data_IF_013828088299
#
_entry.id   IF_013828088299
#
_cell.length_a   1.000
_cell.length_b   1.000
_cell.length_c   1.000
_cell.angle_alpha   90.00
_cell.angle_beta   90.00
_cell.angle_gamma   90.00
#
_symmetry.space_group_name_H-M   'P 1'
#
loop_
_entity.id
_entity.type
_entity.pdbx_description
1 polymer ?
#
# COMPACT_ATOMS: atom_id res chain seq x y z
N UNK A 1 -31.59 -6.18 21.20
CA UNK A 1 -31.66 -5.10 21.29
C UNK A 1 -32.37 -5.01 22.89
N UNK A 2 -31.76 -3.90 24.10
CA UNK A 2 -32.65 -3.64 24.82
C UNK A 2 -33.78 -2.36 24.87
N UNK A 3 -34.91 -2.64 25.04
CA UNK A 3 -35.92 -1.72 24.56
C UNK A 3 -35.78 -0.58 25.04
N UNK A 4 -35.53 0.70 24.59
CA UNK A 4 -35.20 1.85 25.59
C UNK A 4 -36.00 2.71 26.29
N UNK A 5 -36.65 1.71 26.62
CA UNK A 5 -38.31 2.28 27.71
C UNK A 5 -37.08 2.12 29.00
N UNK A 6 -37.35 3.44 29.72
CA UNK A 6 -36.71 3.88 31.02
C UNK A 6 -37.74 3.52 32.23
N UNK A 7 -37.20 2.59 32.95
CA UNK A 7 -38.53 1.71 33.74
C UNK A 7 -37.98 3.08 35.40
N UNK A 8 -39.75 3.07 35.90
CA UNK A 8 -39.47 4.00 37.79
C UNK A 8 -38.51 3.81 38.32
N UNK A 9 -38.14 2.29 38.70
CA UNK A 9 -37.13 2.13 39.37
C UNK A 9 -35.72 2.53 39.29
N UNK A 10 -35.54 2.64 37.79
CA UNK A 10 -34.34 3.23 36.70
C UNK A 10 -34.13 4.60 37.24
N UNK A 11 -35.28 5.52 36.93
CA UNK A 11 -35.44 6.79 37.25
C UNK A 11 -35.03 6.95 38.98
N UNK A 12 -35.93 6.39 39.70
CA UNK A 12 -35.92 6.24 41.21
C UNK A 12 -34.14 5.82 41.72
N UNK A 13 -33.35 5.15 41.16
CA UNK A 13 -32.10 4.73 41.47
C UNK A 13 -30.96 5.88 40.97
N UNK A 14 -31.87 6.56 39.76
CA UNK A 14 -30.68 7.58 39.19
C UNK A 14 -30.95 8.87 39.72
N UNK A 15 -32.13 9.22 40.55
CA UNK A 15 -32.43 10.56 41.84
C UNK A 15 -31.42 10.35 43.03
N UNK A 16 -31.68 8.82 43.20
CA UNK A 16 -30.62 8.38 44.17
C UNK A 16 -29.29 8.90 44.33
N UNK A 17 -28.88 7.92 42.82
CA UNK A 17 -27.29 8.32 42.74
C UNK A 17 -26.82 9.60 42.68
N UNK A 18 -27.66 10.75 42.06
CA UNK A 18 -27.88 12.50 41.86
C UNK A 18 -27.55 12.71 43.76
N UNK A 19 -28.39 12.24 44.13
CA UNK A 19 -28.35 12.98 45.80
C UNK A 19 -27.32 12.34 46.49
N UNK A 20 -26.70 11.17 46.17
CA UNK A 20 -25.49 10.72 46.92
C UNK A 20 -24.28 11.71 46.73
N UNK A 21 -24.21 11.66 45.00
CA UNK A 21 -22.92 12.65 44.47
C UNK A 21 -23.11 14.07 45.05
N UNK A 22 -24.28 14.63 45.11
CA UNK A 22 -24.68 16.09 45.50
C UNK A 22 -24.37 16.10 47.28
N UNK A 23 -24.78 14.99 47.99
CA UNK A 23 -24.23 15.30 49.24
C UNK A 23 -22.82 15.00 49.82
N UNK A 24 -21.56 14.62 48.96
CA UNK A 24 -20.69 14.62 49.38
C UNK A 24 -19.63 15.63 48.70
N UNK A 25 -20.25 16.81 47.99
CA UNK A 25 -20.16 18.06 47.14
C UNK A 25 -20.01 19.23 47.62
N UNK A 26 -21.90 19.01 48.60
CA UNK A 26 -22.37 19.84 48.99
C UNK A 26 -21.69 20.35 50.31
N UNK A 27 -21.98 22.21 50.63
CA UNK A 27 -21.41 22.87 51.33
C UNK A 27 -22.87 23.44 52.11
N UNK A 28 -22.25 23.67 53.12
CA UNK A 28 -23.55 24.16 54.30
C UNK A 28 -24.63 24.71 53.99
N UNK A 29 -24.52 26.04 53.39
CA UNK A 29 -25.55 26.78 52.57
C UNK A 29 -26.19 26.37 51.33
N UNK A 30 -25.67 25.06 50.92
CA UNK A 30 -26.37 24.57 49.41
C UNK A 30 -27.57 23.81 49.62
N UNK A 31 -28.86 23.57 48.74
CA UNK A 31 -30.02 23.16 49.37
C UNK A 31 -29.68 21.74 49.47
N UNK A 32 -31.09 20.82 50.26
CA UNK A 32 -30.11 19.64 50.78
C UNK A 32 -30.99 18.66 49.98
N UNK A 33 -31.50 18.96 48.86
CA UNK A 33 -32.06 17.74 47.72
C UNK A 33 -31.01 18.66 46.69
N UNK A 34 -30.53 17.21 45.60
CA UNK A 34 -29.88 18.17 44.46
C UNK A 34 -30.79 18.79 43.39
N UNK A 35 -30.03 19.51 42.52
CA UNK A 35 -30.88 19.88 41.68
C UNK A 35 -31.29 19.17 40.77
N UNK A 36 -32.62 19.60 40.26
CA UNK A 36 -32.86 18.45 39.14
C UNK A 36 -32.33 18.66 37.59
N UNK A 37 -31.76 17.60 37.00
CA UNK A 37 -31.48 18.18 35.74
C UNK A 37 -32.47 19.20 34.68
N UNK A 38 -31.65 19.97 34.38
CA UNK A 38 -32.22 21.02 33.66
C UNK A 38 -32.63 20.64 32.33
N UNK A 39 -34.15 20.88 32.41
CA UNK A 39 -35.31 20.68 31.67
C UNK A 39 -34.90 21.36 30.28
N UNK A 40 -34.32 20.56 29.62
CA UNK A 40 -34.25 20.89 27.83
C UNK A 40 -35.21 21.72 26.81
N UNK A 41 -35.32 22.84 27.20
CA UNK A 41 -36.51 23.42 26.34
C UNK A 41 -36.84 23.23 24.90
N UNK A 42 -35.78 22.52 23.94
CA UNK A 42 -35.86 21.94 22.62
C UNK A 42 -36.44 20.46 22.83
N UNK A 43 -37.43 20.88 21.45
CA UNK A 43 -38.36 19.54 21.01
C UNK A 43 -37.35 18.22 20.94
N UNK A 44 -38.26 17.38 21.20
CA UNK A 44 -37.80 16.02 20.78
C UNK A 44 -37.31 15.92 18.77
N UNK A 45 -37.83 16.51 18.30
CA UNK A 45 -37.55 16.95 16.75
C UNK A 45 -36.03 17.54 16.99
N UNK A 46 -35.79 18.86 17.53
CA UNK A 46 -34.65 19.32 17.49
C UNK A 46 -33.84 18.78 18.17
N UNK A 47 -33.77 17.73 18.91
CA UNK A 47 -32.66 16.75 19.29
C UNK A 47 -32.32 16.08 18.62
N UNK A 48 -33.25 15.52 17.83
CA UNK A 48 -32.95 13.85 16.92
C UNK A 48 -32.70 14.73 15.37
N UNK A 49 -32.67 15.58 14.73
CA UNK A 49 -32.30 16.27 13.53
C UNK A 49 -31.07 16.88 14.14
N UNK A 50 -30.43 17.27 15.34
CA UNK A 50 -29.60 17.37 15.74
C UNK A 50 -28.26 16.30 15.62
N UNK A 51 -28.74 15.21 15.76
CA UNK A 51 -27.83 14.29 15.94
C UNK A 51 -27.83 13.55 14.56
N UNK A 52 -28.82 13.54 13.80
CA UNK A 52 -28.74 13.25 12.40
C UNK A 52 -27.81 14.03 11.83
N UNK A 53 -28.12 15.12 11.82
CA UNK A 53 -27.20 16.29 11.07
C UNK A 53 -25.93 15.89 11.11
N UNK A 54 -25.71 15.60 12.55
CA UNK A 54 -24.42 15.72 13.27
C UNK A 54 -23.30 14.46 12.87
N UNK A 55 -24.51 13.06 12.64
CA UNK A 55 -24.18 12.02 12.21
C UNK A 55 -23.61 12.14 10.69
N UNK A 56 -24.67 12.75 9.60
CA UNK A 56 -24.07 13.11 8.04
C UNK A 56 -23.14 13.99 8.05
N UNK A 57 -23.33 15.14 8.81
CA UNK A 57 -21.79 15.84 8.48
C UNK A 57 -20.47 15.28 8.69
N UNK A 58 -20.32 14.09 9.99
CA UNK A 58 -19.60 13.00 10.24
C UNK A 58 -19.20 12.60 8.99
N UNK A 59 -19.96 11.90 8.13
CA UNK A 59 -20.15 10.61 7.10
C UNK A 59 -19.34 11.95 6.14
N UNK A 60 -20.46 13.18 5.39
CA UNK A 60 -19.79 13.68 4.34
C UNK A 60 -18.08 14.09 4.46
N UNK A 61 -17.80 14.43 6.24
CA UNK A 61 -16.20 14.54 6.23
C UNK A 61 -15.53 13.65 5.76
N UNK A 62 -15.86 12.15 6.29
CA UNK A 62 -14.96 11.22 6.34
C UNK A 62 -15.09 10.69 5.41
N UNK A 63 -16.05 10.74 4.09
CA UNK A 63 -16.32 10.60 2.81
C UNK A 63 -15.38 11.41 1.72
N UNK A 64 -15.55 13.19 2.16
CA UNK A 64 -14.32 14.00 1.27
C UNK A 64 -13.55 13.31 0.81
N UNK A 65 -13.65 13.59 -0.50
CA UNK A 65 -12.57 13.13 -1.15
C UNK A 65 -11.10 13.29 -0.97
N UNK A 66 -10.60 14.43 -0.21
CA UNK A 66 -9.62 14.96 0.41
C UNK A 66 -8.88 13.85 1.31
N UNK A 67 -9.83 13.33 2.55
CA UNK A 67 -9.67 12.23 3.51
C UNK A 67 -9.32 10.90 2.57
N UNK A 68 -10.08 10.75 1.42
CA UNK A 68 -9.94 9.23 0.71
C UNK A 68 -8.50 9.44 0.16
N UNK A 69 -8.24 10.57 -1.13
CA UNK A 69 -7.10 10.52 -1.56
C UNK A 69 -5.92 11.00 -0.30
N UNK A 70 -5.01 10.08 0.61
CA UNK A 70 -4.13 10.39 0.65
C UNK A 70 -2.70 10.43 0.03
N UNK A 71 -2.30 11.54 0.11
CA UNK A 71 -0.76 11.77 -1.02
C UNK A 71 0.47 10.97 -0.75
N UNK A 72 1.24 10.28 -1.27
CA UNK A 72 2.11 9.28 -0.48
C UNK A 72 2.75 10.89 -0.65
N UNK A 73 3.31 10.19 1.09
CA UNK A 73 4.61 10.54 1.77
C UNK A 73 6.03 10.51 1.36
N UNK A 74 6.93 11.47 1.54
CA UNK A 74 8.21 11.74 1.13
C UNK A 74 9.07 10.32 0.93
N UNK A 75 8.53 9.37 1.97
CA UNK A 75 9.36 8.05 1.89
C UNK A 75 8.71 7.21 1.03
N UNK A 76 7.56 6.95 0.90
CA UNK A 76 6.89 6.15 -0.06
C UNK A 76 7.10 6.46 -1.79
N UNK A 77 7.12 8.04 -2.27
CA UNK A 77 8.15 8.45 -2.83
C UNK A 77 9.51 7.96 -3.35
N UNK A 78 10.47 8.30 -2.03
CA UNK A 78 11.62 8.10 -2.06
C UNK A 78 11.65 6.42 -2.58
N UNK A 79 10.92 5.37 -2.28
CA UNK A 79 11.08 3.92 -2.22
C UNK A 79 10.33 3.59 -3.64
N UNK A 80 9.53 4.33 -4.18
CA UNK A 80 9.41 4.00 -5.59
C UNK A 80 10.14 4.29 -6.28
N UNK A 81 11.15 5.73 -6.00
CA UNK A 81 12.64 5.80 -7.10
C UNK A 81 13.46 5.30 -7.31
N UNK A 82 14.05 4.27 -5.72
CA UNK A 82 14.44 3.10 -5.25
C UNK A 82 14.22 1.75 -6.33
N UNK A 83 13.05 1.84 -6.36
CA UNK A 83 12.17 0.45 -6.89
C UNK A 83 12.60 0.63 -8.61
N UNK A 84 12.12 1.84 -8.99
CA UNK A 84 12.20 2.32 -10.66
C UNK A 84 13.94 1.89 -10.59
N UNK A 85 14.97 2.95 -9.74
CA UNK A 85 16.27 2.59 -10.23
C UNK A 85 16.97 1.21 -10.38
N UNK A 86 16.26 0.56 -9.31
CA UNK A 86 16.61 -1.18 -9.26
C UNK A 86 15.91 -1.90 -10.19
N UNK A 87 14.92 -1.81 -10.86
CA UNK A 87 14.19 -2.18 -12.39
C UNK A 87 15.02 -1.93 -13.50
N UNK A 88 15.77 -0.74 -13.60
CA UNK A 88 16.78 -0.02 -14.68
C UNK A 88 18.00 -1.12 -14.67
N UNK A 89 18.44 -0.86 -13.60
CA UNK A 89 19.86 -1.52 -13.40
C UNK A 89 19.46 -3.22 -13.42
N UNK A 90 18.59 -3.71 -13.59
CA UNK A 90 18.58 -5.10 -13.65
C UNK A 90 18.23 -5.59 -14.95
N UNK A 91 17.58 -4.67 -15.75
CA UNK A 91 17.04 -4.40 -17.18
C UNK A 91 18.44 -4.19 -17.96
N UNK A 92 19.11 -3.06 -17.15
CA UNK A 92 20.28 -2.69 -18.27
C UNK A 92 21.36 -3.97 -18.21
N UNK A 93 21.42 -4.45 -16.59
CA UNK A 93 22.18 -5.66 -16.36
C UNK A 93 22.04 -7.03 -17.60
N UNK A 94 21.02 -7.35 -17.69
CA UNK A 94 20.36 -8.26 -18.74
C UNK A 94 20.59 -8.33 -19.89
N UNK A 95 20.20 -6.85 -20.72
CA UNK A 95 20.73 -6.43 -22.19
C UNK A 95 22.26 -6.35 -22.10
N UNK A 96 23.32 -6.38 -21.10
CA UNK A 96 24.87 -6.44 -21.31
C UNK A 96 25.29 -7.99 -21.16
N UNK A 97 24.47 -8.62 -20.49
CA UNK A 97 24.84 -10.33 -20.45
C UNK A 97 24.46 -10.49 -21.80
N UNK A 98 22.78 -10.35 -22.33
CA UNK A 98 22.60 -10.93 -23.43
C UNK A 98 23.37 -10.42 -24.52
N UNK A 99 24.02 -9.08 -24.31
CA UNK A 99 24.64 -8.34 -26.01
C UNK A 99 26.31 -9.06 -25.96
N UNK A 100 26.55 -9.92 -24.32
CA UNK A 100 28.52 -10.41 -24.29
C UNK A 100 27.87 -11.65 -24.83
N UNK A 101 26.97 -12.22 -24.35
CA UNK A 101 26.42 -13.61 -24.86
C UNK A 101 26.55 -13.88 -26.65
N UNK A 102 25.75 -12.80 -26.92
CA UNK A 102 25.58 -12.97 -28.78
C UNK A 102 26.63 -12.32 -29.72
N UNK A 103 27.96 -11.56 -28.95
CA UNK A 103 28.56 -11.23 -29.23
C UNK A 103 29.91 -12.70 -29.49
N UNK A 104 29.98 -13.09 -28.14
CA UNK A 104 30.68 -14.90 -28.00
C UNK A 104 29.94 -15.50 -28.88
N UNK A 105 28.69 -15.83 -29.15
CA UNK A 105 28.15 -16.54 -29.97
C UNK A 105 28.69 -16.05 -31.39
N UNK A 106 28.96 -15.04 -32.21
CA UNK A 106 29.59 -14.50 -33.13
C UNK A 106 30.58 -15.10 -33.35
N UNK A 107 31.28 -14.55 -32.26
CA UNK A 107 32.73 -14.88 -32.48
C UNK A 107 33.11 -16.31 -32.82
N UNK A 108 32.60 -17.09 -32.17
CA UNK A 108 32.76 -18.42 -31.77
C UNK A 108 32.09 -19.69 -33.22
N UNK A 109 31.43 -18.95 -34.10
CA UNK A 109 30.84 -18.87 -35.09
C UNK A 109 31.52 -18.52 -36.36
N UNK A 110 31.97 -17.82 -36.13
CA UNK A 110 33.14 -17.07 -37.13
C UNK A 110 34.37 -18.00 -37.08
N UNK A 111 34.65 -17.86 -35.94
CA UNK A 111 36.10 -19.02 -35.55
C UNK A 111 35.70 -20.17 -36.38
N UNK A 112 34.62 -21.46 -36.66
CA UNK A 112 34.34 -22.38 -36.61
C UNK A 112 34.17 -21.98 -38.53
N UNK A 113 33.64 -21.03 -38.92
CA UNK A 113 33.53 -20.93 -40.33
C UNK A 113 35.06 -20.98 -40.75
N UNK A 114 35.64 -20.32 -40.46
CA UNK A 114 37.04 -19.95 -40.50
C UNK A 114 38.08 -21.26 -40.70
N UNK A 115 37.88 -22.31 -39.59
CA UNK A 115 38.32 -23.56 -39.15
C UNK A 115 37.94 -24.75 -40.12
N UNK A 116 36.87 -24.30 -40.93
CA UNK A 116 36.09 -25.29 -42.08
C UNK A 116 36.49 -25.10 -43.51
N UNK A 117 36.36 -23.97 -43.77
CA UNK A 117 37.24 -23.40 -45.03
C UNK A 117 38.68 -23.44 -45.02
N UNK A 118 39.58 -23.57 -43.72
CA UNK A 118 40.98 -23.87 -44.03
C UNK A 118 40.93 -25.54 -44.26
N UNK A 119 39.84 -26.38 -43.47
CA UNK A 119 39.80 -27.76 -43.65
C UNK A 119 39.27 -27.76 -44.77
N UNK A 120 38.79 -27.47 -45.95
CA UNK A 120 38.43 -27.59 -47.19
C UNK A 120 39.50 -27.33 -47.79
N UNK A 121 40.31 -25.90 -48.03
CA UNK A 121 41.50 -25.16 -48.44
C UNK A 121 42.62 -26.48 -48.38
N UNK A 122 42.76 -27.35 -47.28
CA UNK A 122 44.11 -28.08 -46.80
C UNK A 122 43.86 -29.78 -47.94
N UNK A 123 41.80 -29.92 -47.63
CA UNK A 123 41.82 -31.09 -48.85
C UNK A 123 42.15 -31.01 -50.18
N UNK A 124 41.72 -29.87 -50.51
CA UNK A 124 41.46 -29.20 -51.59
C UNK A 124 43.43 -29.71 -52.13
N UNK A 125 44.14 -28.83 -51.56
CA UNK A 125 45.53 -29.04 -51.78
C UNK A 125 46.47 -30.06 -51.61
N UNK A 126 45.36 -31.13 -50.69
CA UNK A 126 45.85 -32.56 -50.46
C UNK A 126 45.42 -33.19 -51.59
N UNK A 127 44.33 -32.99 -52.47
CA UNK A 127 44.04 -34.02 -53.30
C UNK A 127 44.54 -33.35 -54.80
N UNK A 128 45.02 -32.37 -54.88
CA UNK A 128 45.40 -31.44 -55.88
C UNK A 128 47.11 -32.08 -56.30
N UNK A 129 47.56 -32.29 -55.33
CA UNK A 129 48.76 -32.72 -55.63
C UNK A 129 49.57 -33.41 -56.34
N UNK A 130 50.60 -33.30 -57.28
CA UNK A 130 50.11 -34.30 -58.32
C UNK A 130 51.74 -35.65 -58.10
N UNK A 131 50.84 -36.75 -57.82
CA UNK A 131 52.07 -37.82 -58.03
C UNK A 131 53.14 -38.22 -58.58
N UNK A 132 54.35 -37.04 -58.20
CA UNK A 132 55.35 -37.40 -58.60
C UNK A 132 56.32 -38.59 -57.92
N UNK A 133 56.65 -39.55 -58.43
CA UNK A 133 57.13 -40.79 -59.05
C UNK A 133 57.37 -41.11 -60.07
N UNK A 134 57.87 -40.81 -61.12
CA UNK A 134 59.49 -41.25 -61.47
C UNK A 134 60.03 -42.20 -62.20
N UNK A 135 60.23 -42.26 -63.53
CA UNK A 135 60.54 -43.62 -64.07
C UNK A 135 61.60 -44.47 -63.91
N UNK A 136 61.41 -45.89 -63.97
CA UNK A 136 62.37 -46.48 -64.42
C UNK A 136 61.67 -47.98 -65.25
#
# INVERSE_FOLDING_TARGET
MSSGFISETEIANQRQRRQEEWEKVRTADQPVEAPEEEYDPRSLFDRLKEQKDKKEFEYEEAHKLKNMIKGLDDDEVEFLDLVDKSKFEEEKRKYLEESKELNEFRRRRECLEEENLEQRIKNEIKSSKPSLNSSR
#
